data_IF_917075568561
#
_entry.id   IF_917075568561
#
_cell.length_a   1.000
_cell.length_b   1.000
_cell.length_c   1.000
_cell.angle_alpha   90.00
_cell.angle_beta   90.00
_cell.angle_gamma   90.00
#
_symmetry.space_group_name_H-M   'P 1'
#
loop_
_entity.id
_entity.type
_entity.pdbx_description
1 polymer ?
#
# COMPACT_ATOMS: atom_id res chain seq x y z
N UNK A 1 1.68 -12.54 -8.12
CA UNK A 1 1.54 -10.68 -8.06
C UNK A 1 0.88 -10.60 -8.87
N UNK A 2 0.83 -10.86 -10.05
CA UNK A 2 -0.77 -10.36 -11.16
C UNK A 2 -1.97 -10.49 -10.34
N UNK A 3 -2.00 -11.53 -9.89
CA UNK A 3 -3.24 -12.09 -8.96
C UNK A 3 -3.31 -10.35 -8.00
N UNK A 4 -2.37 -9.96 -7.43
CA UNK A 4 -2.29 -8.80 -6.36
C UNK A 4 -2.81 -7.56 -7.00
N UNK A 5 -2.51 -7.34 -7.91
CA UNK A 5 -2.60 -5.84 -8.79
C UNK A 5 -4.42 -6.17 -9.15
N UNK A 6 -4.34 -7.30 -9.84
CA UNK A 6 -6.10 -7.52 -10.13
C UNK A 6 -6.98 -7.03 -9.20
N UNK A 7 -6.73 -8.14 -7.54
CA UNK A 7 -7.30 -7.91 -6.28
C UNK A 7 -7.41 -6.76 -5.97
N UNK A 8 -6.41 -5.85 -6.01
CA UNK A 8 -6.02 -4.40 -5.36
C UNK A 8 -6.84 -3.04 -6.59
N UNK A 9 -7.08 -3.89 -7.77
CA UNK A 9 -7.81 -2.92 -8.85
C UNK A 9 -9.16 -2.93 -8.62
N UNK A 10 -9.57 -4.23 -8.59
CA UNK A 10 -11.26 -4.25 -8.04
C UNK A 10 -11.29 -3.89 -6.81
N UNK A 11 -10.85 -3.65 -5.75
CA UNK A 11 -10.77 -3.39 -4.47
C UNK A 11 -11.24 -2.02 -4.20
N UNK A 12 -10.20 -1.16 -5.33
CA UNK A 12 -10.53 0.28 -5.22
C UNK A 12 -11.54 1.05 -5.13
N UNK A 13 -13.27 0.14 -5.76
CA UNK A 13 -14.26 1.13 -5.43
C UNK A 13 -15.00 0.77 -3.85
N UNK A 14 -14.73 0.49 -2.98
CA UNK A 14 -14.51 0.21 -1.45
C UNK A 14 -14.12 0.62 -0.36
N UNK A 15 -12.71 2.33 -1.59
CA UNK A 15 -12.17 2.57 -0.12
C UNK A 15 -12.71 3.93 0.22
N UNK A 16 -12.79 4.35 1.01
CA UNK A 16 -13.53 5.41 1.91
C UNK A 16 -12.23 6.62 0.67
N UNK A 17 -13.05 8.25 0.79
CA UNK A 17 -12.08 9.34 0.44
C UNK A 17 -10.82 9.19 1.59
N UNK A 18 -9.90 9.42 0.87
CA UNK A 18 -8.60 9.56 1.86
C UNK A 18 -7.85 7.94 1.94
N UNK A 19 -8.32 6.98 2.22
CA UNK A 19 -7.68 5.77 2.09
C UNK A 19 -7.56 5.14 0.78
N UNK A 20 -6.61 4.43 0.72
CA UNK A 20 -5.47 3.91 -0.16
C UNK A 20 -4.61 2.41 -0.33
N UNK A 21 -4.79 1.82 -0.90
CA UNK A 21 -4.17 0.44 -0.42
C UNK A 21 -2.63 0.60 -0.93
N UNK A 22 -2.02 -0.30 0.00
CA UNK A 22 -0.38 -0.32 -0.19
C UNK A 22 -0.01 -1.54 -0.83
N UNK A 23 0.77 -1.98 -1.82
CA UNK A 23 1.31 -3.79 -1.56
C UNK A 23 2.72 -3.80 -0.98
N UNK A 24 2.87 -4.03 -0.17
CA UNK A 24 3.86 -4.40 0.85
C UNK A 24 4.17 -5.39 1.26
N UNK A 25 5.59 -5.82 1.64
CA UNK A 25 6.34 -6.96 2.13
C UNK A 25 5.12 -7.55 3.32
N UNK A 26 5.01 -8.86 3.75
CA UNK A 26 4.70 -9.32 4.59
C UNK A 26 4.99 -9.35 5.92
N UNK A 27 6.51 -9.59 5.60
CA UNK A 27 7.90 -9.75 6.50
C UNK A 27 7.99 -8.13 7.40
N UNK A 28 8.05 -8.27 8.16
CA UNK A 28 7.58 -6.71 8.99
C UNK A 28 9.32 -6.27 9.34
N UNK A 29 10.33 -6.41 8.89
CA UNK A 29 11.70 -6.24 8.43
C UNK A 29 11.85 -5.80 7.39
N UNK A 30 11.21 -6.12 6.45
CA UNK A 30 11.37 -5.21 5.02
C UNK A 30 10.34 -3.94 4.85
N UNK A 31 9.76 -3.80 5.44
CA UNK A 31 8.93 -2.59 5.51
C UNK A 31 9.54 -1.34 5.08
N UNK A 32 10.35 -1.14 6.68
CA UNK A 32 11.40 0.28 6.86
C UNK A 32 11.87 -0.16 4.92
N UNK A 33 13.01 -0.87 5.00
CA UNK A 33 13.94 -0.57 3.61
C UNK A 33 12.97 -1.17 2.33
N UNK A 34 11.59 -1.33 2.00
CA UNK A 34 10.81 -0.69 1.36
C UNK A 34 10.25 0.33 1.23
N UNK A 35 9.81 0.93 2.10
CA UNK A 35 9.42 2.21 2.19
C UNK A 35 10.51 3.34 2.02
N UNK A 36 11.38 3.22 2.43
CA UNK A 36 12.72 3.65 2.31
C UNK A 36 12.63 3.97 0.77
N UNK A 37 12.81 2.92 -0.13
CA UNK A 37 12.86 2.28 -1.70
C UNK A 37 11.94 3.29 -2.36
N UNK A 38 10.57 3.34 -1.84
CA UNK A 38 9.54 3.77 -2.42
C UNK A 38 9.64 5.39 -2.98
N UNK A 39 10.10 5.78 -1.44
CA UNK A 39 10.17 7.31 -1.38
C UNK A 39 11.32 7.48 -1.85
N UNK A 40 12.86 6.86 -2.34
CA UNK A 40 13.54 7.15 -3.40
C UNK A 40 13.43 7.15 -4.59
N UNK A 41 12.54 6.78 -5.58
CA UNK A 41 11.48 6.02 -6.38
C UNK A 41 10.65 7.34 -6.61
N UNK A 42 9.57 7.60 -5.83
CA UNK A 42 8.60 8.54 -6.14
C UNK A 42 9.24 9.84 -6.55
N UNK A 43 8.75 10.95 -7.50
CA UNK A 43 8.77 12.04 -7.60
C UNK A 43 8.53 12.88 -6.07
N UNK A 44 9.45 13.80 -5.72
CA UNK A 44 9.35 14.19 -4.17
C UNK A 44 9.68 15.72 -5.09
N UNK A 45 8.61 16.22 -4.57
CA UNK A 45 8.47 18.07 -4.13
C UNK A 45 8.50 18.37 -2.91
N UNK A 46 8.83 19.95 -2.38
CA UNK A 46 9.39 20.17 -1.25
C UNK A 46 7.68 19.91 -0.22
N UNK A 47 6.70 19.86 -0.92
CA UNK A 47 5.74 19.58 0.06
C UNK A 47 5.06 17.99 0.06
N UNK A 48 5.80 16.54 -0.64
CA UNK A 48 5.67 16.00 -0.78
C UNK A 48 5.42 15.16 0.87
N UNK A 49 4.66 14.47 0.88
CA UNK A 49 4.76 13.69 2.17
C UNK A 49 4.69 12.08 2.21
N UNK A 50 4.77 11.38 3.12
CA UNK A 50 5.07 9.68 3.15
C UNK A 50 3.33 9.51 2.52
N UNK A 51 2.46 9.49 2.76
CA UNK A 51 1.44 9.14 2.07
C UNK A 51 1.19 9.24 0.46
N UNK A 52 2.04 10.57 0.18
CA UNK A 52 2.26 10.85 -1.46
C UNK A 52 3.17 9.67 -2.10
N UNK A 53 4.24 9.18 -1.45
CA UNK A 53 5.34 8.38 -1.90
C UNK A 53 4.20 6.75 -2.08
N UNK A 54 3.83 6.59 -0.89
CA UNK A 54 3.04 5.23 -0.48
C UNK A 54 1.79 5.27 -1.22
N UNK A 55 1.19 6.09 -1.80
CA UNK A 55 -0.23 5.95 -2.41
C UNK A 55 0.14 5.85 -4.29
N UNK A 56 1.74 6.20 -4.42
CA UNK A 56 2.00 5.97 -5.94
C UNK A 56 2.06 5.04 -6.43
N UNK A 57 1.35 3.96 -6.79
CA UNK A 57 1.49 2.57 -7.62
C UNK A 57 2.11 2.19 -8.39
N UNK A 58 3.59 3.24 -9.49
CA UNK A 58 4.40 2.88 -10.04
C UNK A 58 5.20 2.86 -9.59
N UNK A 59 5.76 4.00 -8.13
CA UNK A 59 6.62 3.84 -7.19
C UNK A 59 7.28 2.66 -6.90
N UNK A 60 5.56 1.96 -6.00
CA UNK A 60 5.55 0.89 -4.97
C UNK A 60 5.30 -0.43 -6.27
N UNK A 61 5.20 -0.08 -7.84
CA UNK A 61 5.71 -1.11 -8.48
C UNK A 61 6.98 -1.69 -9.03
N UNK A 62 7.68 -0.42 -8.84
CA UNK A 62 9.04 -0.70 -9.60
C UNK A 62 9.90 -0.57 -7.80
N UNK A 63 9.34 -0.67 -6.75
CA UNK A 63 10.27 -1.04 -5.84
C UNK A 63 9.64 -2.15 -5.10
N UNK A 64 8.98 -3.05 -5.95
CA UNK A 64 8.35 -4.48 -5.57
C UNK A 64 9.78 -5.46 -6.27
N UNK A 65 9.58 -4.75 -7.86
CA UNK A 65 10.79 -5.48 -8.79
C UNK A 65 12.10 -5.29 -8.58
N UNK A 66 12.27 -4.41 -7.58
CA UNK A 66 13.86 -3.88 -6.47
C UNK A 66 13.99 -4.56 -5.70
N UNK A 67 13.22 -5.31 -5.12
CA UNK A 67 13.02 -6.47 -3.89
C UNK A 67 13.69 -7.87 -4.04
N UNK A 68 14.35 -8.30 -3.20
CA UNK A 68 14.48 -10.11 -3.10
C UNK A 68 13.27 -10.82 -4.01
N UNK A 69 13.54 -11.59 -4.90
CA UNK A 69 12.27 -12.19 -5.85
C UNK A 69 11.59 -13.26 -4.67
N UNK A 70 12.08 -13.62 -3.44
CA UNK A 70 11.17 -14.68 -2.58
C UNK A 70 10.61 -13.53 -1.87
N UNK A 71 10.17 -12.18 -1.76
CA UNK A 71 10.12 -11.72 -0.66
C UNK A 71 8.36 -12.10 -0.97
N UNK A 72 7.30 -12.17 0.40
CA UNK A 72 5.92 -12.40 -0.09
C UNK A 72 5.29 -10.97 0.29
N UNK A 73 4.54 -10.35 -0.46
CA UNK A 73 3.76 -9.33 -0.09
C UNK A 73 1.67 -9.14 -0.03
N UNK A 74 1.55 -8.93 0.13
CA UNK A 74 0.59 -8.74 0.52
C UNK A 74 -0.91 -7.33 0.48
N UNK A 75 -1.66 -7.11 0.47
CA UNK A 75 -2.25 -5.45 -0.09
C UNK A 75 -2.83 -5.49 1.33
N UNK A 76 -1.98 -3.91 1.83
CA UNK A 76 -2.95 -3.25 3.00
C UNK A 76 -3.48 -2.26 2.78
N UNK A 77 -4.36 -1.81 3.48
CA UNK A 77 -5.29 -0.23 3.34
C UNK A 77 -4.54 0.14 3.93
N UNK A 78 -4.18 1.55 4.05
CA UNK A 78 -3.44 2.80 4.96
C UNK A 78 -5.02 3.78 4.98
N UNK A 79 -5.41 3.63 6.37
CA UNK A 79 -6.17 3.97 6.52
C UNK A 79 -5.61 5.49 7.17
N UNK A 80 -6.14 6.75 6.36
CA UNK A 80 -5.34 7.75 6.69
C UNK A 80 -6.48 8.50 7.15
N UNK A 81 -6.37 9.40 8.48
CA UNK A 81 -6.78 10.52 9.31
C UNK A 81 -6.29 11.16 10.34
N UNK A 82 -6.46 12.09 10.65
CA UNK A 82 -6.42 13.03 11.58
C UNK A 82 -5.15 12.91 12.42
N UNK A 83 -3.98 13.15 11.24
CA UNK A 83 -2.69 12.92 12.06
C UNK A 83 -2.03 11.52 12.68
N UNK A 84 -2.82 10.43 12.08
CA UNK A 84 -2.24 9.12 12.42
C UNK A 84 -2.65 8.16 11.09
N UNK A 85 -1.59 7.89 10.93
CA UNK A 85 -1.77 6.80 9.48
C UNK A 85 -1.42 5.09 9.91
N UNK A 86 -2.71 4.85 9.82
CA UNK A 86 -2.94 3.33 10.61
C UNK A 86 -2.98 2.42 9.31
N UNK A 87 -2.24 1.21 9.53
CA UNK A 87 -2.53 -0.02 8.32
C UNK A 87 -3.52 -0.90 8.85
N UNK A 88 -4.39 -1.74 7.81
CA UNK A 88 -5.22 -2.74 8.12
C UNK A 88 -4.88 -4.10 6.90
N UNK A 89 -5.15 -5.27 7.01
CA UNK A 89 -5.03 -5.74 6.20
C UNK A 89 -6.51 -5.77 5.08
N UNK A 90 -6.50 -6.52 4.04
CA UNK A 90 -8.18 -6.17 3.55
C UNK A 90 -9.41 -6.43 4.33
N UNK A 91 -9.30 -7.79 4.82
CA UNK A 91 -10.30 -8.50 6.13
C UNK A 91 -10.70 -7.89 6.92
N UNK A 92 -9.36 -7.37 7.41
CA UNK A 92 -9.85 -6.12 8.83
C UNK A 92 -10.57 -4.69 8.40
N UNK A 93 -10.25 -4.54 6.99
CA UNK A 93 -10.86 -3.59 6.59
C UNK A 93 -12.29 -3.67 6.51
N UNK A 94 -12.60 -4.69 5.68
CA UNK A 94 -13.64 -5.73 5.40
C UNK A 94 -14.24 -5.66 6.37
N UNK A 95 -14.10 -6.10 7.50
CA UNK A 95 -14.52 -6.37 8.73
C UNK A 95 -15.15 -4.82 9.38
N UNK A 96 -14.12 -4.11 9.04
CA UNK A 96 -14.56 -2.74 10.31
C UNK A 96 -15.78 -1.92 9.66
N UNK A 97 -15.94 -1.75 8.05
CA UNK A 97 -16.22 -0.98 7.34
C UNK A 97 -17.72 -2.12 6.30
N UNK A 98 -17.96 -3.23 6.82
CA UNK A 98 -19.22 -4.21 6.16
C UNK A 98 -19.06 -4.18 5.03
N UNK A 99 -18.12 -4.23 4.53
CA UNK A 99 -17.78 -4.26 2.96
C UNK A 99 -17.81 -6.04 2.52
N UNK A 100 -19.02 -6.39 1.64
CA UNK A 100 -18.35 -7.91 0.92
C UNK A 100 -17.63 -7.52 -0.21
N UNK A 101 -16.21 -8.07 0.33
CA UNK A 101 -15.28 -8.73 -1.04
C UNK A 101 -14.84 -10.10 -0.73
N UNK A 102 -14.94 -10.78 -1.94
CA UNK A 102 -14.26 -11.97 -1.82
C UNK A 102 -12.93 -12.03 -2.61
#
# INVERSE_FOLDING_TARGET
>A
MEELYLKEKEFQKYLKDNHYTLIAPVNPNLFEPFIKTINKIAPSNVFSTIDDSLSNKDAVKVAIQNFPPQTEYQIYVIISGRGMMLHATLEEYCERYKIKFE
#
